data_IF_070761261902
#
_entry.id   IF_070761261902
#
_cell.length_a   1.000
_cell.length_b   1.000
_cell.length_c   1.000
_cell.angle_alpha   90.00
_cell.angle_beta   90.00
_cell.angle_gamma   90.00
#
_symmetry.space_group_name_H-M   'P 1'
#
loop_
_entity.id
_entity.type
_entity.pdbx_description
1 polymer ?
#
# COMPACT_ATOMS: atom_id res chain seq x y z
N UNK A 1 17.93 -18.61 1.84
CA UNK A 1 16.42 -18.25 1.98
C UNK A 1 15.95 -17.32 2.61
N UNK A 2 14.34 -17.14 2.27
CA UNK A 2 13.38 -16.68 3.55
C UNK A 2 12.69 -17.56 3.90
N UNK A 3 12.64 -17.89 5.27
CA UNK A 3 11.54 -19.06 5.79
C UNK A 3 10.03 -18.56 6.17
N UNK A 4 10.16 -17.15 5.82
CA UNK A 4 8.76 -16.59 6.06
C UNK A 4 8.24 -15.10 5.08
N UNK A 5 7.27 -15.60 4.53
CA UNK A 5 6.68 -14.58 3.87
C UNK A 5 5.61 -13.55 4.12
N UNK A 6 5.36 -12.92 4.35
CA UNK A 6 4.01 -12.05 4.89
C UNK A 6 3.30 -10.97 3.66
N UNK A 7 1.84 -11.55 3.23
CA UNK A 7 1.80 -10.92 2.26
C UNK A 7 1.84 -9.26 2.66
N UNK A 8 1.86 -8.03 1.54
CA UNK A 8 1.32 -6.69 2.02
C UNK A 8 0.64 -6.20 0.72
N UNK A 9 0.70 -6.84 -0.22
CA UNK A 9 -0.11 -6.97 -1.28
C UNK A 9 -0.09 -7.70 -2.51
N UNK A 10 -1.01 -7.68 -3.16
CA UNK A 10 -1.19 -8.76 -4.21
C UNK A 10 -2.10 -8.66 -5.20
N UNK A 11 -1.70 -8.32 -6.83
CA UNK A 11 -2.92 -8.01 -7.88
C UNK A 11 -2.33 -9.32 -8.97
N UNK A 12 -2.06 -9.98 -9.09
CA UNK A 12 -1.89 -11.75 -9.32
C UNK A 12 -0.82 -12.04 -8.87
N UNK A 13 -0.77 -13.47 -9.57
CA UNK A 13 0.50 -14.45 -8.96
C UNK A 13 2.04 -13.96 -9.04
N UNK A 14 1.90 -13.43 -10.13
CA UNK A 14 3.75 -12.49 -10.70
C UNK A 14 3.29 -11.43 -10.31
N UNK A 15 2.82 -10.58 -9.54
CA UNK A 15 2.64 -9.24 -9.00
C UNK A 15 2.04 -8.81 -7.90
N UNK A 16 2.99 -8.88 -7.10
CA UNK A 16 2.91 -8.82 -5.49
C UNK A 16 4.10 -8.30 -4.70
N UNK A 17 3.93 -8.28 -3.55
CA UNK A 17 4.78 -7.35 -2.50
C UNK A 17 4.47 -8.57 -1.04
N UNK A 18 6.26 -8.75 -0.86
CA UNK A 18 6.04 -9.55 0.57
C UNK A 18 6.83 -8.78 1.98
N UNK A 19 7.00 -8.99 2.87
CA UNK A 19 8.19 -8.63 3.97
C UNK A 19 8.00 -10.20 3.97
N UNK A 20 9.36 -10.18 4.03
CA UNK A 20 10.48 -11.37 5.37
C UNK A 20 10.90 -11.09 6.48
N UNK A 21 10.90 -11.86 7.12
CA UNK A 21 11.60 -11.93 8.24
C UNK A 21 12.90 -11.09 8.61
N UNK A 22 13.79 -11.34 7.69
CA UNK A 22 14.75 -10.41 7.60
C UNK A 22 14.38 -8.95 7.51
N UNK A 23 13.18 -8.27 7.22
CA UNK A 23 12.52 -7.40 7.16
C UNK A 23 12.98 -6.46 5.65
N UNK A 24 13.29 -7.82 4.60
CA UNK A 24 13.42 -7.49 3.21
C UNK A 24 11.65 -7.17 2.44
N UNK A 25 11.67 -6.19 1.54
CA UNK A 25 10.85 -6.54 0.73
C UNK A 25 10.96 -7.19 -0.55
N UNK A 26 10.15 -8.20 -0.84
CA UNK A 26 10.27 -9.08 -1.84
C UNK A 26 8.72 -7.96 -2.73
N UNK A 27 9.60 -7.37 -4.02
CA UNK A 27 8.52 -6.73 -4.77
C UNK A 27 8.66 -7.51 -5.77
N UNK A 28 7.60 -8.60 -6.69
CA UNK A 28 7.56 -8.99 -7.77
C UNK A 28 7.01 -8.78 -8.89
N UNK A 29 7.19 -8.43 -10.09
CA UNK A 29 6.94 -8.26 -11.23
C UNK A 29 6.82 -8.53 -12.35
N UNK A 30 6.11 -9.73 -12.77
CA UNK A 30 6.15 -10.32 -14.14
C UNK A 30 7.22 -11.37 -13.80
N UNK A 31 8.30 -11.41 -14.83
CA UNK A 31 9.56 -12.15 -14.03
C UNK A 31 10.54 -11.47 -13.51
N UNK A 32 10.21 -9.93 -13.20
CA UNK A 32 11.23 -9.70 -12.37
C UNK A 32 11.23 -9.52 -10.73
N UNK A 33 12.21 -9.82 -10.07
CA UNK A 33 11.86 -9.56 -8.35
C UNK A 33 12.83 -8.87 -7.86
N UNK A 34 12.52 -7.70 -7.22
CA UNK A 34 13.43 -6.77 -6.23
C UNK A 34 13.17 -7.20 -4.90
N UNK A 35 14.64 -6.81 -4.66
CA UNK A 35 14.88 -6.85 -3.12
C UNK A 35 15.31 -5.48 -2.47
N UNK A 36 14.40 -5.24 -1.23
CA UNK A 36 14.70 -3.77 -0.94
C UNK A 36 14.15 -3.78 0.77
N UNK A 37 15.10 -3.20 1.72
CA UNK A 37 14.71 -2.87 3.23
C UNK A 37 13.46 -2.40 3.23
N UNK A 38 12.29 -2.78 3.70
CA UNK A 38 11.40 -2.29 4.39
C UNK A 38 10.97 -0.94 4.54
N UNK A 39 12.36 -0.23 5.50
CA UNK A 39 12.62 0.98 5.77
C UNK A 39 12.38 2.04 4.31
N UNK A 40 12.73 1.61 3.01
CA UNK A 40 13.10 2.05 1.56
C UNK A 40 11.24 1.95 0.97
N UNK A 41 10.73 1.11 1.81
CA UNK A 41 8.91 1.23 0.86
C UNK A 41 8.47 2.22 0.94
N UNK A 42 8.27 3.32 1.86
CA UNK A 42 7.72 4.69 1.80
C UNK A 42 8.27 5.73 0.80
N UNK A 43 9.59 5.18 0.74
CA UNK A 43 10.78 6.58 -0.13
C UNK A 43 10.26 5.63 -1.45
N UNK A 44 9.92 4.72 -2.11
CA UNK A 44 9.97 4.00 -3.48
C UNK A 44 8.73 4.74 -3.46
N UNK A 45 7.74 4.56 -2.88
CA UNK A 45 6.20 5.08 -2.67
C UNK A 45 6.15 6.15 -3.48
N UNK A 46 6.73 7.11 -2.35
CA UNK A 46 6.81 8.98 -2.71
C UNK A 46 7.54 8.87 -4.33
N UNK A 47 8.68 8.64 -4.36
CA UNK A 47 9.27 8.68 -5.32
C UNK A 47 8.41 8.32 -6.79
N UNK A 48 7.86 6.79 -6.65
CA UNK A 48 7.25 6.38 -8.21
C UNK A 48 5.98 7.42 -8.23
N UNK A 49 5.19 7.68 -7.24
CA UNK A 49 3.74 8.18 -7.14
C UNK A 49 4.10 9.44 -7.99
N UNK A 50 5.03 10.30 -7.41
CA UNK A 50 5.47 12.01 -7.47
C UNK A 50 6.00 12.00 -9.40
N UNK A 51 6.46 10.71 -9.36
CA UNK A 51 6.83 10.78 -11.52
C UNK A 51 5.74 10.23 -12.28
N UNK A 52 5.25 9.80 -11.68
CA UNK A 52 3.96 9.00 -12.67
C UNK A 52 3.14 10.48 -13.03
N UNK A 53 3.01 10.81 -11.33
CA UNK A 53 1.67 12.13 -11.87
C UNK A 53 2.23 13.83 -12.52
N UNK A 54 3.73 13.33 -12.59
CA UNK A 54 4.26 14.61 -12.88
C UNK A 54 4.44 14.96 -14.37
N UNK A 55 5.05 16.22 -14.43
CA UNK A 55 4.77 16.52 -16.26
C UNK A 55 6.63 16.28 -16.76
N UNK A 56 7.50 15.57 -15.94
CA UNK A 56 8.35 15.28 -15.86
C UNK A 56 9.01 14.26 -16.78
N UNK A 57 9.38 14.33 -18.16
CA UNK A 57 9.84 13.45 -18.63
C UNK A 57 10.72 12.50 -18.34
N UNK A 58 11.70 13.05 -17.23
CA UNK A 58 12.82 12.15 -16.21
C UNK A 58 12.50 12.80 -14.81
N UNK A 59 12.72 11.99 -13.99
CA UNK A 59 12.79 12.23 -12.17
C UNK A 59 13.85 10.89 -11.98
N UNK A 60 14.76 11.41 -11.45
CA UNK A 60 16.04 10.58 -10.20
C UNK A 60 15.56 11.04 -8.86
N UNK A 61 16.50 10.47 -8.34
CA UNK A 61 16.06 10.13 -6.52
C UNK A 61 17.27 9.64 -6.18
N UNK A 62 18.72 9.43 -5.66
CA UNK A 62 19.32 9.06 -4.97
C UNK A 62 19.75 6.80 -5.87
N UNK A 63 19.19 6.29 -6.12
CA UNK A 63 19.15 4.97 -6.58
C UNK A 63 18.04 4.33 -7.56
N UNK A 64 16.98 5.72 -7.25
CA UNK A 64 15.71 5.53 -7.93
C UNK A 64 15.78 6.54 -9.24
N UNK A 65 15.15 5.90 -10.81
CA UNK A 65 15.14 6.48 -12.05
C UNK A 65 14.11 6.40 -12.43
N UNK A 66 13.29 7.20 -13.15
CA UNK A 66 11.92 7.09 -13.88
C UNK A 66 11.78 7.81 -15.08
N UNK A 67 11.95 7.34 -16.41
CA UNK A 67 11.70 8.47 -17.43
C UNK A 67 10.42 7.69 -17.99
N UNK A 68 9.76 8.69 -18.35
CA UNK A 68 8.88 8.42 -19.80
C UNK A 68 9.64 8.51 -21.08
N UNK A 69 9.55 7.15 -22.06
CA UNK A 69 9.75 7.12 -23.21
C UNK A 69 9.08 7.64 -24.04
N UNK A 70 9.39 7.83 -25.20
CA UNK A 70 8.64 8.55 -26.54
C UNK A 70 7.14 7.75 -27.15
N UNK A 71 7.97 6.15 -26.62
CA UNK A 71 6.48 5.44 -26.69
C UNK A 71 5.54 4.98 -25.29
N UNK A 72 5.54 6.12 -24.73
CA UNK A 72 4.95 6.27 -23.59
C UNK A 72 4.94 5.52 -22.20
N UNK A 73 5.65 4.83 -22.54
CA UNK A 73 5.83 3.85 -21.13
C UNK A 73 6.97 4.04 -20.03
N UNK A 74 6.79 4.24 -19.03
CA UNK A 74 7.62 4.21 -17.88
C UNK A 74 8.70 3.16 -17.91
N UNK A 75 9.99 3.96 -17.87
CA UNK A 75 10.93 3.03 -17.88
C UNK A 75 11.50 3.42 -15.67
N UNK A 76 11.25 2.61 -15.15
CA UNK A 76 11.94 2.62 -13.78
C UNK A 76 13.07 1.62 -13.51
N UNK A 77 13.90 2.39 -12.99
CA UNK A 77 15.06 1.83 -11.94
C UNK A 77 15.39 1.70 -10.68
N UNK A 78 15.71 0.75 -10.24
CA UNK A 78 15.96 0.54 -8.66
C UNK A 78 16.96 -0.12 -8.43
N UNK A 79 18.19 0.82 -8.90
CA UNK A 79 19.47 0.33 -8.83
C UNK A 79 19.83 -0.37 -10.20
N UNK A 80 20.07 -1.35 -9.71
CA UNK A 80 20.46 -2.23 -10.98
C UNK A 80 18.98 -3.19 -11.78
N UNK A 81 18.04 -2.97 -10.78
CA UNK A 81 16.95 -3.60 -11.27
C UNK A 81 16.21 -2.67 -12.13
N UNK A 82 15.56 -2.83 -13.41
CA UNK A 82 15.17 -2.25 -14.21
C UNK A 82 13.14 -2.65 -14.38
N UNK A 83 12.60 -2.02 -14.68
CA UNK A 83 10.94 -2.37 -15.17
C UNK A 83 10.59 -1.48 -16.00
N UNK A 84 9.92 -2.12 -17.59
CA UNK A 84 9.47 -0.92 -18.26
C UNK A 84 7.85 -1.17 -18.21
N UNK A 85 7.12 -0.73 -18.19
CA UNK A 85 6.01 -0.14 -17.46
C UNK A 85 4.83 0.72 -18.04
N UNK A 86 4.20 -0.39 -18.54
CA UNK A 86 2.64 0.67 -19.98
C UNK A 86 2.42 1.43 -18.88
N UNK A 87 1.30 2.60 -19.45
CA UNK A 87 0.54 3.78 -19.17
C UNK A 87 -0.21 3.00 -17.79
N UNK A 88 -0.88 1.61 -18.14
CA UNK A 88 -1.91 0.92 -17.73
C UNK A 88 -1.03 0.08 -16.11
N UNK A 89 0.14 -0.12 -16.39
CA UNK A 89 0.52 -0.81 -15.33
C UNK A 89 1.32 -0.29 -14.21
N UNK A 90 1.55 0.97 -14.97
CA UNK A 90 2.14 2.00 -13.76
C UNK A 90 1.11 2.59 -12.60
N UNK A 91 -0.18 2.70 -13.40
CA UNK A 91 -1.07 2.88 -12.14
C UNK A 91 -1.38 1.79 -11.20
N UNK A 92 -1.07 0.27 -12.14
CA UNK A 92 -1.60 -0.76 -11.16
C UNK A 92 -0.12 -1.18 -10.23
N UNK A 93 0.71 -0.80 -11.06
CA UNK A 93 2.04 -0.48 -9.84
C UNK A 93 2.41 0.43 -8.70
N UNK A 94 1.65 1.35 -8.93
CA UNK A 94 1.30 2.59 -7.96
C UNK A 94 0.11 1.89 -6.76
N UNK A 95 -0.79 1.30 -7.26
CA UNK A 95 -1.54 1.23 -6.13
C UNK A 95 -1.32 -0.16 -5.39
N UNK A 96 -0.66 -0.93 -5.90
CA UNK A 96 0.34 -2.42 -5.13
C UNK A 96 1.29 -1.96 -3.96
N UNK A 97 1.86 -0.28 -4.29
CA UNK A 97 2.79 -0.17 -3.64
C UNK A 97 2.05 0.44 -2.54
N UNK A 98 0.97 1.37 -2.86
CA UNK A 98 0.48 2.12 -2.01
C UNK A 98 -0.25 0.87 -0.86
N UNK A 99 -1.23 -0.18 -1.46
CA UNK A 99 -1.66 -1.06 -0.69
C UNK A 99 -0.36 -1.96 0.48
N UNK A 100 0.31 -1.96 -0.56
CA UNK A 100 1.73 -2.62 0.75
C UNK A 100 2.07 -1.48 1.28
N UNK A 101 2.79 -0.48 1.37
CA UNK A 101 2.93 0.70 2.69
C UNK A 101 1.60 1.15 3.75
N UNK A 102 0.45 0.97 3.23
CA UNK A 102 -1.03 0.35 4.37
C UNK A 102 -0.62 -0.28 5.10
N UNK A 103 -0.42 -1.34 4.67
CA UNK A 103 -0.22 -3.16 5.35
C UNK A 103 0.90 -2.81 6.12
N UNK A 104 2.29 -2.28 5.53
CA UNK A 104 3.57 -2.63 6.50
C UNK A 104 3.00 -1.41 7.73
N UNK A 105 2.45 -0.08 7.44
CA UNK A 105 2.74 0.54 8.43
C UNK A 105 1.65 0.64 8.95
N UNK A 106 0.35 -0.51 9.08
CA UNK A 106 -0.45 -1.64 10.12
C UNK A 106 0.07 -2.15 10.97
N UNK A 107 1.28 -3.29 11.00
CA UNK A 107 1.93 -4.08 11.40
C UNK A 107 3.25 -3.23 12.22
N UNK A 108 3.71 -2.39 12.36
CA UNK A 108 4.54 -1.04 12.33
C UNK A 108 3.82 -0.76 14.23
N UNK A 109 2.53 -0.67 13.87
CA UNK A 109 1.58 -0.19 15.08
C UNK A 109 1.46 -0.82 16.10
N UNK A 110 2.16 -0.54 17.51
CA UNK A 110 1.51 -1.67 18.52
C UNK A 110 -0.12 -1.76 18.76
N UNK A 111 -0.17 -2.28 18.54
CA UNK A 111 -2.04 -2.79 19.00
C UNK A 111 -2.06 -2.88 20.59
N UNK A 112 -2.81 -1.82 20.66
CA UNK A 112 -2.73 -1.39 22.09
C UNK A 112 -3.07 -2.24 23.17
N UNK A 113 -2.91 -2.60 23.66
CA UNK A 113 -3.41 -4.05 24.76
C UNK A 113 -4.69 -3.63 25.71
N UNK A 114 -5.26 -2.28 24.91
CA UNK A 114 -5.99 -1.80 26.20
C UNK A 114 -7.67 -2.41 25.69
N UNK A 115 -7.79 -3.29 24.68
CA UNK A 115 -9.16 -3.93 24.40
C UNK A 115 -9.16 -5.48 24.97
N UNK A 116 -8.00 -6.25 25.76
CA UNK A 116 -8.10 -7.20 25.76
C UNK A 116 -9.34 -7.66 27.36
N UNK A 117 -9.60 -6.11 27.88
CA UNK A 117 -10.35 -6.74 29.16
C UNK A 117 -11.71 -5.90 29.30
N UNK A 118 -12.84 -5.79 28.34
CA UNK A 118 -13.71 -5.17 28.98
C UNK A 118 -15.04 -6.92 28.49
N UNK A 119 -15.40 -7.44 29.81
CA UNK A 119 -16.54 -8.26 29.45
C UNK A 119 -17.46 -7.98 28.60
N UNK A 120 -18.41 -8.69 27.57
CA UNK A 120 -18.88 -7.69 26.56
C UNK A 120 -20.31 -7.36 27.44
N UNK A 121 -20.32 -5.94 26.88
CA UNK A 121 -21.51 -5.63 27.19
C UNK A 121 -22.60 -6.29 26.13
N UNK A 122 -23.54 -6.93 26.49
CA UNK A 122 -24.21 -7.25 26.05
C UNK A 122 -25.31 -5.79 25.26
N UNK A 123 -25.65 -5.92 24.21
CA UNK A 123 -26.68 -5.24 23.75
C UNK A 123 -28.24 -4.93 24.10
N UNK A 124 -28.36 -4.67 25.10
CA UNK A 124 -29.80 -3.97 25.51
C UNK A 124 -30.38 -2.83 24.71
N UNK A 125 -31.53 -3.28 24.12
CA UNK A 125 -32.24 -2.45 23.22
C UNK A 125 -32.55 -1.52 23.61
N UNK A 126 -32.19 0.42 23.87
CA UNK A 126 -32.78 1.17 24.45
C UNK A 126 -34.55 1.54 24.69
N UNK A 127 -35.41 0.86 24.97
CA UNK A 127 -36.29 1.39 25.18
C UNK A 127 -36.83 2.81 25.59
N UNK A 128 -37.00 3.55 24.15
CA UNK A 128 -37.98 4.64 23.96
C UNK A 128 -39.14 4.47 24.23
N UNK A 129 -40.07 4.72 25.80
CA UNK A 129 -41.13 4.61 25.92
C UNK A 129 -41.35 6.48 26.25
N UNK A 130 -41.81 6.54 24.45
CA UNK A 130 -42.79 7.71 24.57
C UNK A 130 -43.06 8.97 26.24
N UNK A 131 -42.61 9.97 25.19
CA UNK A 131 -43.55 11.20 25.71
C UNK A 131 -44.61 11.73 24.64
N UNK A 132 -45.82 12.06 25.26
CA UNK A 132 -46.82 12.16 24.15
C UNK A 132 -46.78 13.79 24.46
N UNK A 133 -48.29 14.13 23.15
CA UNK A 133 -48.74 14.93 23.21
C UNK A 133 -48.22 16.94 23.13
N UNK A 134 -48.94 17.90 22.50
CA UNK A 134 -50.47 17.71 21.33
C UNK A 134 -50.26 18.93 20.60
N UNK A 135 -51.34 19.13 19.59
CA UNK A 135 -52.09 19.94 19.03
C UNK A 135 -51.03 21.10 17.99
N UNK A 136 -51.55 21.33 16.93
CA UNK A 136 -52.33 21.74 16.07
C UNK A 136 -52.08 22.33 14.73
N UNK A 137 -52.91 22.63 13.75
CA UNK A 137 -54.62 22.79 13.53
C UNK A 137 -54.52 22.83 12.45
N UNK A 138 -55.70 22.34 11.76
CA UNK A 138 -56.34 23.24 10.59
C UNK A 138 -57.83 21.68 10.20
#
# INVERSE_FOLDING_TARGET
>A
MCDQLIPLAQSSDYRHVYVCEHGMIHLAWDHSTVYLPAAKLEELVRFVNRGINSTHARLSEGRYHLALTANGYYQLWMGSAGLLLSAVDSLIFVDLLQVALRQWQSQLTPRSPESANKPGRRYEPSTLASLNNTFSTN
#
